data_IF_824910592716
#
_entry.id   IF_824910592716
#
_cell.length_a   1.000
_cell.length_b   1.000
_cell.length_c   1.000
_cell.angle_alpha   90.00
_cell.angle_beta   90.00
_cell.angle_gamma   90.00
#
_symmetry.space_group_name_H-M   'P 1'
#
loop_
_entity.id
_entity.type
_entity.pdbx_description
1 polymer ?
#
# COMPACT_ATOMS: atom_id res chain seq x y z
N UNK A 1 2.12 -14.74 29.10
CA UNK A 1 2.59 -13.25 29.02
C UNK A 1 2.87 -12.90 27.50
N UNK A 2 2.13 -11.49 27.42
CA UNK A 2 1.25 -10.97 26.54
C UNK A 2 2.62 -10.17 25.87
N UNK A 3 3.23 -10.34 24.69
CA UNK A 3 4.07 -9.58 23.70
C UNK A 3 3.86 -8.65 23.46
N UNK A 4 2.82 -7.93 23.81
CA UNK A 4 2.46 -6.84 22.69
C UNK A 4 2.67 -5.43 22.58
N UNK A 5 3.10 -4.74 23.81
CA UNK A 5 3.22 -2.93 23.79
C UNK A 5 5.25 -3.20 23.51
N UNK A 6 5.56 -3.30 23.67
CA UNK A 6 7.19 -3.32 23.28
C UNK A 6 7.50 -3.18 22.02
N UNK A 7 6.95 -4.40 21.26
CA UNK A 7 7.39 -5.05 19.82
C UNK A 7 6.66 -3.70 18.73
N UNK A 8 5.41 -3.61 19.54
CA UNK A 8 3.97 -2.46 18.57
C UNK A 8 5.15 -1.30 18.51
N UNK A 9 5.73 -0.51 19.47
CA UNK A 9 6.39 0.73 19.25
C UNK A 9 7.44 0.79 18.79
N UNK A 10 8.28 -0.52 19.47
CA UNK A 10 9.64 -1.18 17.88
C UNK A 10 8.88 -0.65 16.36
N UNK A 11 7.88 -1.10 16.13
CA UNK A 11 7.33 -1.60 14.78
C UNK A 11 6.58 -0.15 14.41
N UNK A 12 6.33 0.54 15.11
CA UNK A 12 5.91 2.14 14.86
C UNK A 12 7.49 3.33 14.73
N UNK A 13 8.19 2.73 15.65
CA UNK A 13 9.53 3.62 15.46
C UNK A 13 10.63 3.07 13.80
N UNK A 14 10.39 1.85 13.56
CA UNK A 14 10.88 1.44 12.34
C UNK A 14 10.07 1.42 11.39
N UNK A 15 8.67 1.87 10.91
CA UNK A 15 8.02 2.38 10.00
C UNK A 15 8.29 3.67 9.75
N UNK A 16 8.15 4.64 10.75
CA UNK A 16 8.39 6.32 10.36
C UNK A 16 9.62 6.34 10.23
N UNK A 17 11.23 5.97 10.59
CA UNK A 17 12.32 5.63 9.89
C UNK A 17 12.26 5.02 8.56
N UNK A 18 11.34 4.20 8.07
CA UNK A 18 11.58 4.05 6.51
C UNK A 18 10.38 4.73 5.68
N UNK A 19 9.85 5.39 6.36
CA UNK A 19 9.13 6.32 5.44
C UNK A 19 9.69 7.76 5.82
N UNK A 20 10.48 7.84 6.54
CA UNK A 20 11.23 9.59 6.21
C UNK A 20 11.93 9.32 5.18
N UNK A 21 13.11 7.72 5.22
CA UNK A 21 13.84 7.78 3.94
C UNK A 21 13.53 7.80 3.27
N UNK A 22 12.67 7.13 2.51
CA UNK A 22 12.20 6.52 1.15
C UNK A 22 10.93 6.96 0.67
N UNK A 23 10.31 7.64 1.12
CA UNK A 23 9.12 8.72 0.87
C UNK A 23 7.62 7.68 1.54
N UNK A 24 6.53 8.36 1.52
CA UNK A 24 5.32 8.07 1.37
C UNK A 24 5.11 6.78 0.31
N UNK A 25 4.84 5.57 1.01
CA UNK A 25 4.29 4.37 0.27
C UNK A 25 5.24 3.71 0.23
N UNK A 26 6.55 3.91 0.71
CA UNK A 26 7.95 2.72 0.60
C UNK A 26 7.68 1.54 1.87
N UNK A 27 6.46 1.55 2.20
CA UNK A 27 5.94 0.09 3.49
C UNK A 27 4.51 0.72 3.82
N UNK A 28 4.09 -0.22 3.68
CA UNK A 28 2.35 0.07 4.14
C UNK A 28 1.95 -1.64 4.14
N UNK A 29 0.39 -1.38 5.01
CA UNK A 29 -0.12 -2.60 5.74
C UNK A 29 -0.44 -3.50 3.86
N UNK A 30 -0.61 -4.63 4.09
CA UNK A 30 -1.00 -5.45 3.42
C UNK A 30 -2.79 -5.41 3.69
N UNK A 31 -3.29 -4.61 2.95
CA UNK A 31 -4.91 -3.60 3.54
C UNK A 31 -5.37 -2.43 4.02
N UNK A 32 -3.99 -1.98 4.15
CA UNK A 32 -4.24 -0.31 4.54
C UNK A 32 -4.16 0.51 2.62
N UNK A 33 -3.36 -0.53 1.53
CA UNK A 33 -3.46 0.00 0.40
C UNK A 33 -4.77 -0.36 0.18
N UNK A 34 -5.98 0.00 0.53
CA UNK A 34 -7.60 0.55 0.49
C UNK A 34 -7.74 1.37 -0.97
N UNK A 35 -7.70 0.03 -2.08
CA UNK A 35 -7.75 1.01 -3.47
C UNK A 35 -6.46 1.83 -3.76
N UNK A 36 -5.40 1.07 -4.26
CA UNK A 36 -4.62 1.29 -5.63
C UNK A 36 -5.29 1.61 -6.96
N UNK A 37 -5.90 3.28 -6.58
CA UNK A 37 -6.29 3.67 -8.18
C UNK A 37 -5.32 3.36 -9.10
N UNK A 38 -4.79 2.55 -9.66
CA UNK A 38 -4.29 2.12 -11.01
C UNK A 38 -4.48 3.09 -11.87
N UNK A 39 -3.77 3.83 -12.20
CA UNK A 39 -3.85 5.00 -13.30
C UNK A 39 -4.23 4.09 -14.29
N UNK A 40 -5.38 4.22 -15.01
CA UNK A 40 -5.47 3.28 -16.40
C UNK A 40 -5.79 3.86 -17.41
N UNK A 41 -5.10 3.60 -18.63
CA UNK A 41 -5.22 4.74 -19.71
C UNK A 41 -6.14 3.76 -20.42
N UNK A 42 -7.64 4.62 -21.01
CA UNK A 42 -8.49 3.58 -21.36
C UNK A 42 -7.76 3.19 -22.68
N UNK A 43 -8.34 1.98 -23.64
CA UNK A 43 -8.02 1.42 -24.89
C UNK A 43 -8.53 2.30 -25.95
N UNK A 44 -9.80 2.88 -25.43
CA UNK A 44 -10.50 3.53 -26.54
C UNK A 44 -11.54 2.75 -26.91
N UNK A 45 -11.66 1.45 -26.75
CA UNK A 45 -12.78 0.25 -26.89
C UNK A 45 -13.08 -0.49 -25.68
N UNK A 46 -14.49 -0.43 -25.74
CA UNK A 46 -14.96 -1.05 -24.11
C UNK A 46 -15.07 -2.07 -23.89
N UNK A 47 -15.08 -3.21 -24.96
CA UNK A 47 -14.52 -4.48 -25.32
C UNK A 47 -13.47 -5.21 -24.94
N UNK A 48 -12.25 -4.41 -25.13
CA UNK A 48 -11.02 -4.86 -24.72
C UNK A 48 -10.59 -3.65 -23.51
N UNK A 49 -11.35 -2.71 -22.99
CA UNK A 49 -11.18 -2.09 -21.39
C UNK A 49 -11.76 -3.43 -20.73
N UNK A 50 -13.05 -4.26 -20.85
CA UNK A 50 -13.49 -5.17 -20.37
C UNK A 50 -12.74 -6.63 -20.25
N UNK A 51 -11.96 -7.29 -20.89
CA UNK A 51 -10.88 -8.04 -21.12
C UNK A 51 -9.75 -8.00 -20.37
N UNK A 52 -9.60 -6.34 -20.23
CA UNK A 52 -7.87 -6.50 -19.21
C UNK A 52 -8.70 -5.89 -17.60
N UNK A 53 -9.90 -5.92 -17.43
CA UNK A 53 -10.30 -5.84 -16.19
C UNK A 53 -10.25 -4.42 -15.22
N UNK A 54 -10.07 -3.59 -16.39
CA UNK A 54 -10.40 -1.55 -16.11
C UNK A 54 -11.25 -1.19 -16.16
#
# INVERSE_FOLDING_TARGET
>A
MPPSEGRQKALEAALASVTKRFGEGAIMRLGEATHLQVEVIPTGSLALDRALGV
#
